data_IF_836036935615
#
_entry.id   IF_836036935615
#
_cell.length_a   1.000
_cell.length_b   1.000
_cell.length_c   1.000
_cell.angle_alpha   90.00
_cell.angle_beta   90.00
_cell.angle_gamma   90.00
#
_symmetry.space_group_name_H-M   'P 1'
#
loop_
_entity.id
_entity.type
_entity.pdbx_description
1 polymer ?
#
# COMPACT_ATOMS: atom_id res chain seq x y z
N UNK A 1 19.75 -15.84 -3.97
CA UNK A 1 19.01 -14.02 -4.58
C UNK A 1 17.46 -14.57 -4.68
N UNK A 2 16.55 -13.08 -5.00
CA UNK A 2 15.77 -13.48 -4.91
C UNK A 2 15.57 -12.02 -5.70
N UNK A 3 14.63 -11.71 -6.47
CA UNK A 3 14.34 -10.65 -7.15
C UNK A 3 12.88 -10.06 -7.53
N UNK A 4 12.40 -8.69 -7.00
CA UNK A 4 11.36 -7.95 -6.42
C UNK A 4 10.40 -7.49 -7.64
N UNK A 5 11.02 -7.49 -8.67
CA UNK A 5 10.71 -7.25 -10.30
C UNK A 5 11.47 -7.28 -11.33
N UNK A 6 10.29 -8.31 -12.31
CA UNK A 6 11.76 -9.17 -13.39
C UNK A 6 12.24 -7.50 -14.38
N UNK A 7 13.29 -8.46 -14.80
CA UNK A 7 14.16 -7.29 -15.52
C UNK A 7 13.99 -7.83 -16.80
N UNK A 8 14.06 -7.13 -17.98
CA UNK A 8 14.37 -7.20 -19.87
C UNK A 8 14.28 -8.45 -19.81
N UNK A 9 12.62 -8.89 -20.87
CA UNK A 9 12.32 -10.00 -21.12
C UNK A 9 12.91 -10.43 -22.55
N UNK A 10 13.57 -8.88 -23.18
CA UNK A 10 14.35 -9.76 -24.10
C UNK A 10 15.73 -10.37 -23.72
N UNK A 11 16.05 -10.86 -22.00
CA UNK A 11 17.01 -11.64 -21.37
C UNK A 11 16.43 -12.66 -21.01
N UNK A 12 16.98 -13.72 -20.44
CA UNK A 12 16.91 -14.65 -19.73
C UNK A 12 16.17 -14.23 -18.09
N UNK A 13 15.30 -14.81 -17.84
CA UNK A 13 15.24 -14.61 -16.40
C UNK A 13 15.75 -15.02 -15.43
N UNK A 14 16.02 -14.35 -14.34
CA UNK A 14 16.84 -15.06 -13.14
C UNK A 14 16.35 -16.48 -12.95
N UNK A 15 15.05 -16.54 -12.57
CA UNK A 15 14.17 -18.14 -12.37
C UNK A 15 12.98 -18.10 -12.83
N UNK A 16 11.97 -19.49 -13.12
CA UNK A 16 10.62 -19.31 -13.21
C UNK A 16 9.72 -18.49 -12.64
N UNK A 17 10.43 -18.26 -11.38
CA UNK A 17 9.27 -17.05 -10.73
C UNK A 17 9.26 -15.83 -11.33
N UNK A 18 10.52 -15.34 -11.57
CA UNK A 18 10.66 -14.14 -12.24
C UNK A 18 9.97 -14.27 -13.82
N UNK A 19 10.17 -15.38 -14.51
CA UNK A 19 9.36 -15.64 -16.06
C UNK A 19 7.94 -15.60 -15.51
N UNK A 20 7.39 -16.09 -14.90
CA UNK A 20 6.09 -15.61 -14.29
C UNK A 20 5.43 -14.46 -14.12
N UNK A 21 6.26 -13.64 -12.90
CA UNK A 21 6.08 -12.33 -12.28
C UNK A 21 6.07 -11.64 -13.93
N UNK A 22 7.14 -11.59 -14.83
CA UNK A 22 7.36 -10.68 -15.94
C UNK A 22 6.09 -10.83 -16.57
N UNK A 23 4.96 -11.94 -16.66
CA UNK A 23 3.52 -11.92 -17.35
C UNK A 23 2.73 -11.13 -16.75
N UNK A 24 2.85 -10.37 -15.60
CA UNK A 24 2.08 -9.50 -15.03
C UNK A 24 2.31 -8.05 -15.16
N UNK A 25 3.24 -8.04 -16.25
CA UNK A 25 3.98 -6.58 -16.36
C UNK A 25 3.58 -6.63 -18.36
N UNK A 26 3.76 -5.17 -18.45
CA UNK A 26 3.21 -4.45 -19.63
C UNK A 26 4.24 -3.25 -20.39
N UNK A 27 4.68 -3.15 -21.50
CA UNK A 27 5.71 -1.97 -21.47
C UNK A 27 6.67 -1.68 -21.32
N UNK A 28 7.61 -1.03 -21.01
CA UNK A 28 9.02 -0.91 -21.11
C UNK A 28 9.44 -0.65 -19.09
N UNK A 29 8.67 -1.50 -18.47
CA UNK A 29 8.96 -1.39 -17.16
C UNK A 29 10.30 -1.12 -16.83
N UNK A 30 11.60 -2.53 -17.47
CA UNK A 30 12.67 -2.57 -16.72
C UNK A 30 13.30 -1.26 -17.03
N UNK A 31 13.16 -0.33 -18.24
CA UNK A 31 14.11 0.90 -18.15
C UNK A 31 14.00 1.83 -17.51
N UNK A 32 12.97 1.65 -16.60
CA UNK A 32 12.43 3.05 -15.16
C UNK A 32 12.54 2.24 -14.25
N UNK A 33 13.28 1.14 -13.53
CA UNK A 33 13.63 0.11 -12.69
C UNK A 33 12.62 -0.45 -12.32
N UNK A 34 11.28 -0.46 -12.33
CA UNK A 34 9.79 -0.93 -12.11
C UNK A 34 9.57 -0.75 -10.27
N UNK A 35 10.81 -0.49 -9.51
CA UNK A 35 10.19 -0.37 -8.29
C UNK A 35 10.33 -1.78 -7.29
N UNK A 36 9.77 -1.78 -6.09
CA UNK A 36 9.79 -2.76 -5.52
C UNK A 36 10.92 -3.48 -4.58
N UNK A 37 11.15 -1.63 -4.07
CA UNK A 37 12.17 -1.89 -2.78
C UNK A 37 11.48 -2.24 -1.36
N UNK A 38 13.15 -3.72 -0.85
CA UNK A 38 12.25 -3.65 0.56
C UNK A 38 13.27 -2.78 1.33
N UNK A 39 12.40 -2.43 1.94
CA UNK A 39 12.70 -1.02 2.50
C UNK A 39 12.76 -0.89 4.28
N UNK A 40 12.14 -1.86 4.55
CA UNK A 40 11.52 -1.79 5.87
C UNK A 40 12.02 -3.17 6.86
N UNK A 41 11.31 -3.33 7.75
CA UNK A 41 11.50 -4.91 8.35
C UNK A 41 10.83 -6.08 7.78
N UNK A 42 11.95 -7.15 8.35
CA UNK A 42 11.43 -8.41 7.58
C UNK A 42 11.49 -9.39 8.62
N UNK A 43 10.48 -10.28 8.89
CA UNK A 43 10.18 -11.24 9.96
C UNK A 43 10.58 -12.85 9.32
N UNK A 44 10.73 -13.33 10.67
CA UNK A 44 11.89 -14.52 10.28
C UNK A 44 11.43 -15.98 11.32
N UNK A 45 10.67 -17.19 10.55
CA UNK A 45 9.31 -18.05 11.63
C UNK A 45 10.85 -19.25 11.37
N UNK A 46 11.19 -19.32 12.85
CA UNK A 46 12.36 -20.63 13.12
C UNK A 46 11.65 -21.51 12.92
N UNK A 47 10.42 -21.82 13.34
CA UNK A 47 9.66 -23.35 13.37
C UNK A 47 9.36 -23.58 11.58
N UNK A 48 9.05 -22.77 10.99
CA UNK A 48 9.01 -23.02 9.22
C UNK A 48 10.04 -22.84 8.56
N UNK A 49 11.04 -22.65 9.20
CA UNK A 49 12.44 -22.07 8.26
C UNK A 49 11.65 -20.77 7.55
N UNK A 50 11.09 -19.89 7.32
CA UNK A 50 10.19 -18.93 6.54
C UNK A 50 10.96 -17.50 6.59
N UNK A 51 11.59 -16.85 5.53
CA UNK A 51 12.10 -15.53 5.53
C UNK A 51 10.60 -15.02 4.92
N UNK A 52 10.28 -13.85 5.81
CA UNK A 52 8.78 -12.93 4.79
C UNK A 52 9.77 -11.61 4.67
N UNK A 53 9.61 -11.13 3.35
CA UNK A 53 10.22 -9.62 2.95
C UNK A 53 8.73 -8.82 2.42
N UNK A 54 8.73 -7.63 2.72
CA UNK A 54 7.47 -6.56 2.46
C UNK A 54 7.87 -6.00 1.24
N UNK A 55 7.58 -6.31 0.14
CA UNK A 55 7.69 -5.73 -1.07
C UNK A 55 7.18 -4.03 -1.65
N UNK A 56 7.88 -2.97 -1.89
CA UNK A 56 7.32 -1.72 -2.00
C UNK A 56 6.61 -1.42 -3.25
N UNK A 57 6.44 -0.31 -3.50
CA UNK A 57 5.35 0.56 -5.08
C UNK A 57 5.82 0.27 -5.26
N UNK A 58 5.68 0.54 -6.85
CA UNK A 58 5.99 0.67 -8.09
C UNK A 58 6.91 2.16 -8.63
N UNK A 59 7.49 2.28 -8.95
CA UNK A 59 8.21 3.29 -9.65
C UNK A 59 8.81 3.42 -11.13
N UNK A 60 7.90 3.97 -12.36
CA UNK A 60 6.60 5.50 -11.64
C UNK A 60 5.58 5.28 -10.31
N UNK A 61 5.40 5.76 -10.23
CA UNK A 61 3.82 5.34 -8.97
C UNK A 61 2.77 5.50 -9.87
N UNK A 62 2.95 6.51 -11.10
CA UNK A 62 1.73 5.83 -12.26
C UNK A 62 1.53 5.38 -12.83
N UNK A 63 0.90 3.92 -12.74
CA UNK A 63 0.65 2.50 -13.05
C UNK A 63 -0.02 2.43 -14.50
N UNK A 64 -0.61 3.45 -15.18
CA UNK A 64 -0.63 3.45 -16.96
C UNK A 64 0.99 3.74 -17.81
N UNK A 65 1.86 4.63 -16.65
CA UNK A 65 3.03 5.07 -17.18
C UNK A 65 4.03 3.96 -17.40
N UNK A 66 4.18 3.47 -16.04
CA UNK A 66 4.59 1.89 -15.49
C UNK A 66 4.78 0.77 -16.42
N UNK A 67 3.44 0.50 -16.11
CA UNK A 67 2.95 -1.06 -16.79
C UNK A 67 1.88 -0.32 -17.53
N UNK A 68 1.14 -0.13 -18.59
CA UNK A 68 -0.07 0.40 -19.17
C UNK A 68 -0.64 -0.83 -19.79
N UNK A 69 -2.28 -0.80 -18.90
CA UNK A 69 -3.52 -1.78 -19.49
C UNK A 69 -3.59 -2.76 -18.34
N UNK A 70 -3.43 -2.24 -16.96
CA UNK A 70 -3.69 -2.76 -15.73
C UNK A 70 -3.55 -3.70 -15.27
N UNK A 71 -2.35 -4.53 -15.55
CA UNK A 71 -2.09 -5.66 -14.93
C UNK A 71 -1.24 -5.77 -13.57
N UNK A 72 -1.26 -6.54 -12.86
CA UNK A 72 -0.81 -6.86 -11.26
C UNK A 72 0.39 -6.47 -11.26
N UNK A 73 1.61 -6.57 -11.82
CA UNK A 73 2.78 -5.81 -11.58
C UNK A 73 3.42 -6.51 -10.12
N UNK A 74 3.69 -8.43 -10.60
CA UNK A 74 4.30 -8.78 -9.39
C UNK A 74 5.80 -8.32 -9.46
N UNK A 75 6.12 -8.47 -8.37
CA UNK A 75 5.92 -8.92 -6.90
C UNK A 75 5.58 -7.36 -6.28
N UNK A 76 5.30 -6.30 -6.51
CA UNK A 76 4.90 -5.10 -5.85
C UNK A 76 4.03 -5.32 -5.09
N UNK A 77 4.18 -4.30 -4.16
CA UNK A 77 3.30 -4.35 -2.78
C UNK A 77 2.84 -5.55 -2.40
N UNK A 78 3.41 -6.43 -2.34
CA UNK A 78 3.04 -8.07 -1.80
C UNK A 78 4.10 -8.35 -0.35
N UNK A 79 3.94 -8.83 0.48
CA UNK A 79 4.52 -9.87 1.15
C UNK A 79 5.20 -11.74 0.48
N UNK A 80 5.84 -11.40 0.37
CA UNK A 80 6.86 -13.09 0.21
C UNK A 80 7.36 -13.58 1.21
N UNK A 81 7.12 -15.08 0.69
CA UNK A 81 7.91 -16.09 1.73
C UNK A 81 9.36 -16.51 1.15
N UNK A 82 10.00 -16.62 1.46
CA UNK A 82 11.56 -17.22 0.99
C UNK A 82 12.36 -18.23 1.78
N UNK A 83 13.07 -18.90 2.00
CA UNK A 83 14.02 -20.23 2.68
C UNK A 83 14.98 -19.04 2.36
N UNK A 84 15.34 -19.00 3.69
CA UNK A 84 16.42 -17.74 4.29
C UNK A 84 17.87 -18.44 3.88
N UNK A 85 18.13 -19.56 3.53
CA UNK A 85 19.43 -19.90 3.03
C UNK A 85 19.81 -19.89 1.37
N UNK A 86 18.68 -20.27 0.95
CA UNK A 86 19.10 -20.28 -0.61
C UNK A 86 18.29 -19.02 -1.36
N UNK A 87 17.72 -18.06 -0.69
CA UNK A 87 16.36 -17.45 -1.21
C UNK A 87 15.12 -17.62 -1.80
N UNK A 88 14.90 -19.16 -1.84
CA UNK A 88 14.40 -19.52 -3.08
C UNK A 88 12.86 -19.12 -2.45
N UNK A 89 11.83 -18.70 -3.75
CA UNK A 89 10.90 -18.73 -3.77
C UNK A 89 9.86 -19.48 -2.88
N UNK A 90 8.73 -19.48 -1.43
CA UNK A 90 8.05 -20.08 -1.59
C UNK A 90 6.21 -19.92 -1.37
N UNK A 91 5.86 -18.59 -1.35
CA UNK A 91 4.51 -18.46 -1.80
C UNK A 91 4.66 -16.44 -1.45
N UNK A 92 3.39 -15.68 -2.42
CA UNK A 92 3.35 -14.64 -2.09
C UNK A 92 1.96 -14.35 -1.86
N UNK A 93 1.55 -12.96 -1.23
CA UNK A 93 0.30 -12.49 -1.52
C UNK A 93 0.29 -10.75 -1.26
N UNK A 94 -0.19 -10.61 -2.52
CA UNK A 94 -0.30 -9.29 -3.36
C UNK A 94 -1.34 -8.57 -2.57
N UNK A 95 -0.82 -7.63 -1.54
CA UNK A 95 -1.85 -6.69 -0.85
C UNK A 95 -2.86 -5.52 -2.11
N UNK A 96 -1.72 -4.95 -2.72
CA UNK A 96 -2.34 -4.03 -3.73
C UNK A 96 -1.80 -4.13 -4.93
N UNK A 97 -2.50 -5.10 -5.69
CA UNK A 97 -2.56 -5.31 -6.98
C UNK A 97 -2.47 -4.28 -8.36
N UNK A 98 -1.24 -3.87 -9.34
CA UNK A 98 -1.22 -3.02 -10.06
C UNK A 98 -1.20 -1.46 -9.24
N UNK A 99 -0.51 -1.64 -7.80
CA UNK A 99 -0.71 -0.80 -7.26
C UNK A 99 0.33 0.96 -7.83
N UNK A 100 -0.39 2.08 -8.05
CA UNK A 100 -0.52 3.22 -8.65
C UNK A 100 -0.36 4.55 -7.08
N UNK A 101 -0.71 4.43 -6.22
CA UNK A 101 -0.71 5.13 -5.18
C UNK A 101 0.24 5.44 -3.62
N UNK A 102 1.66 4.79 -3.97
CA UNK A 102 2.23 4.00 -3.45
C UNK A 102 2.35 3.43 -1.97
N UNK A 103 1.24 2.46 -2.24
CA UNK A 103 1.08 1.91 -1.07
C UNK A 103 1.91 0.10 -1.25
N UNK A 104 2.97 0.65 -0.53
CA UNK A 104 3.88 -0.67 0.30
C UNK A 104 3.18 -1.24 0.97
N UNK A 105 3.67 -2.92 1.04
CA UNK A 105 3.69 -4.02 1.88
C UNK A 105 4.65 -4.27 2.86
N UNK A 106 5.82 -3.20 2.76
CA UNK A 106 6.85 -3.09 3.67
C UNK A 106 6.86 -2.97 4.64
N UNK A 107 5.44 -2.64 5.41
CA UNK A 107 5.33 -2.04 7.03
C UNK A 107 5.20 -3.78 7.86
N UNK A 108 5.92 -3.29 8.97
CA UNK A 108 6.14 -3.90 9.86
C UNK A 108 5.38 -5.49 10.07
N UNK A 109 5.71 -6.60 10.26
CA UNK A 109 5.08 -7.98 10.26
C UNK A 109 4.81 -8.81 11.26
N UNK A 110 3.72 -9.24 12.30
CA UNK A 110 3.81 -9.87 13.74
C UNK A 110 3.52 -11.23 12.65
N UNK A 111 4.40 -11.98 13.76
CA UNK A 111 3.96 -13.90 13.75
C UNK A 111 3.41 -13.76 14.83
N UNK A 112 1.84 -14.26 14.83
CA UNK A 112 1.50 -14.87 15.80
C UNK A 112 0.74 -16.04 15.85
N UNK A 113 0.27 -16.79 17.36
CA UNK A 113 -0.91 -18.32 16.88
C UNK A 113 -1.88 -17.79 17.21
N UNK A 114 -2.77 -17.59 16.48
CA UNK A 114 -4.42 -17.21 16.53
C UNK A 114 -5.13 -18.39 16.38
N UNK A 115 -6.24 -18.41 17.83
CA UNK A 115 -7.29 -19.14 17.69
C UNK A 115 -8.47 -18.54 16.93
N UNK A 116 -8.59 -19.22 15.55
CA UNK A 116 -9.38 -18.85 14.66
C UNK A 116 -10.81 -19.75 14.32
N UNK A 117 -12.09 -19.24 14.62
CA UNK A 117 -12.88 -20.61 14.70
C UNK A 117 -12.91 -22.32 15.20
N UNK A 118 -12.11 -21.74 16.71
CA UNK A 118 -12.25 -22.84 17.27
C UNK A 118 -10.61 -23.64 17.07
N UNK A 119 -9.78 -22.96 16.19
CA UNK A 119 -8.79 -23.64 15.35
C UNK A 119 -7.16 -22.71 15.61
N UNK A 120 -6.09 -23.26 16.12
CA UNK A 120 -4.61 -22.50 16.26
C UNK A 120 -4.84 -22.40 15.05
N UNK A 121 -4.14 -21.23 14.44
CA UNK A 121 -3.52 -21.09 13.19
C UNK A 121 -2.67 -20.16 13.14
N UNK A 122 -1.85 -20.40 12.71
CA UNK A 122 -0.37 -20.03 12.38
C UNK A 122 -0.39 -18.61 11.78
N UNK A 123 -0.58 -17.02 12.11
CA UNK A 123 -0.77 -16.16 11.18
C UNK A 123 0.33 -15.12 11.15
N UNK A 124 0.38 -14.57 10.06
CA UNK A 124 1.37 -13.31 10.27
C UNK A 124 0.08 -12.52 9.76
N UNK A 125 0.26 -10.86 10.49
CA UNK A 125 -0.34 -9.91 10.60
C UNK A 125 0.57 -8.60 9.74
N UNK A 126 -0.41 -8.05 9.29
CA UNK A 126 0.36 -6.59 8.69
C UNK A 126 -0.50 -5.53 8.37
N UNK A 127 -0.62 -4.59 8.50
CA UNK A 127 -1.16 -3.43 8.22
C UNK A 127 -0.76 -2.62 7.36
N UNK A 128 -0.87 -2.56 5.90
CA UNK A 128 0.09 -2.03 4.97
C UNK A 128 -0.38 -0.80 4.96
N UNK A 129 0.43 0.10 4.06
CA UNK A 129 -0.37 1.37 3.55
C UNK A 129 -1.64 1.63 2.89
N UNK A 130 -2.08 0.72 2.07
CA UNK A 130 -3.64 0.19 1.55
C UNK A 130 -4.58 0.83 2.58
N UNK A 131 -4.26 0.54 3.66
CA UNK A 131 -5.78 0.72 5.02
C UNK A 131 -6.37 -0.90 5.34
N UNK A 132 -5.82 -1.74 4.72
CA UNK A 132 -6.69 -2.98 5.25
C UNK A 132 -5.43 -3.42 6.24
N UNK A 133 -6.19 -4.63 7.10
CA UNK A 133 -5.30 -4.82 8.08
C UNK A 133 -5.37 -6.38 7.57
N UNK A 134 -4.04 -7.00 7.27
CA UNK A 134 -4.10 -8.42 6.74
C UNK A 134 -3.85 -9.70 7.66
N UNK A 135 -4.60 -10.90 7.48
CA UNK A 135 -4.40 -11.81 8.24
C UNK A 135 -4.27 -13.21 7.44
N UNK A 136 -3.16 -13.54 7.28
CA UNK A 136 -2.79 -14.94 6.37
C UNK A 136 -2.15 -16.02 7.15
N UNK A 137 -2.40 -16.93 6.26
CA UNK A 137 -1.87 -18.54 7.25
C UNK A 137 -0.51 -18.18 6.93
N UNK A 138 0.68 -18.23 7.92
CA UNK A 138 2.02 -17.73 7.60
C UNK A 138 3.16 -19.24 6.85
N UNK A 139 2.65 -20.42 6.76
CA UNK A 139 2.89 -21.43 6.22
C UNK A 139 2.79 -20.95 4.60
N UNK A 140 1.64 -21.03 3.84
CA UNK A 140 1.42 -21.03 2.94
C UNK A 140 0.78 -19.67 2.25
N UNK A 141 0.83 -18.63 2.98
CA UNK A 141 0.03 -17.18 2.50
C UNK A 141 -1.55 -17.25 1.81
N UNK A 142 -2.18 -18.20 2.29
CA UNK A 142 -3.20 -18.39 2.46
C UNK A 142 -4.27 -17.07 2.96
N UNK A 143 -4.86 -16.19 2.10
CA UNK A 143 -5.74 -15.74 2.92
C UNK A 143 -7.29 -15.72 4.01
N UNK A 144 -6.96 -15.17 4.95
CA UNK A 144 -7.43 -15.60 6.02
C UNK A 144 -8.84 -14.60 6.13
N UNK A 145 -8.15 -13.23 6.56
CA UNK A 145 -8.84 -12.29 6.59
C UNK A 145 -8.58 -10.84 6.49
N UNK A 146 -9.18 -9.86 5.94
CA UNK A 146 -8.69 -8.29 5.85
C UNK A 146 -10.07 -7.19 6.39
N UNK A 147 -9.94 -6.50 7.18
CA UNK A 147 -10.83 -4.93 7.31
C UNK A 147 -9.59 -3.92 7.26
N UNK A 148 -10.82 -2.57 7.05
CA UNK A 148 -10.29 -1.73 7.02
C UNK A 148 -9.97 -1.27 8.44
N UNK A 149 -8.76 -0.72 8.59
CA UNK A 149 -8.35 -0.01 10.08
C UNK A 149 -8.44 1.28 10.27
N UNK A 150 -8.45 1.76 8.47
CA UNK A 150 -8.92 3.48 8.45
C UNK A 150 -9.29 3.74 7.49
N UNK A 151 -10.32 4.90 7.15
CA UNK A 151 -11.16 5.09 6.12
C UNK A 151 -10.54 4.85 4.58
N UNK A 152 -10.96 4.05 3.54
CA UNK A 152 -10.15 3.98 2.43
C UNK A 152 -11.58 3.68 1.64
N UNK A 153 -11.08 4.70 0.46
CA UNK A 153 -11.98 5.09 -0.87
C UNK A 153 -11.44 4.41 -2.06
N UNK A 154 -10.43 3.84 -1.85
CA UNK A 154 -9.62 3.32 -3.41
C UNK A 154 -10.37 1.77 -3.42
N UNK A 155 -11.03 0.95 -2.41
CA UNK A 155 -11.58 0.11 -2.76
C UNK A 155 -12.72 -0.10 -1.31
N UNK A 156 -13.44 -1.10 -1.87
CA UNK A 156 -14.66 -1.37 -1.32
C UNK A 156 -14.30 -2.41 -0.13
N UNK A 157 -13.98 -3.64 -0.35
CA UNK A 157 -13.55 -4.79 0.39
C UNK A 157 -12.22 -5.23 0.35
N UNK A 158 -11.95 -6.33 0.90
CA UNK A 158 -11.15 -7.49 0.27
C UNK A 158 -11.77 -8.84 -0.28
N UNK A 159 -12.51 -9.34 -1.14
CA UNK A 159 -12.90 -10.46 -1.47
C UNK A 159 -12.10 -11.79 -0.51
N UNK A 160 -13.41 -12.12 0.19
CA UNK A 160 -12.89 -13.03 0.81
C UNK A 160 -12.97 -14.60 0.09
N UNK A 161 -13.16 -14.78 -1.10
CA UNK A 161 -13.28 -16.08 -2.11
C UNK A 161 -11.27 -15.89 -2.95
N UNK A 162 -11.17 -14.49 -3.67
CA UNK A 162 -10.03 -14.12 -3.95
C UNK A 162 -8.89 -13.96 -3.66
N UNK A 163 -9.33 -13.34 -2.23
CA UNK A 163 -8.71 -12.50 -1.55
C UNK A 163 -7.69 -10.99 -2.07
N UNK A 164 -8.32 -10.92 -2.90
CA UNK A 164 -8.28 -9.18 -3.45
C UNK A 164 -8.76 -8.07 -3.56
N UNK A 165 -8.58 -7.03 -3.26
CA UNK A 165 -8.77 -5.45 -3.19
C UNK A 165 -10.21 -5.54 -4.27
N UNK A 166 -11.27 -5.37 -4.02
CA UNK A 166 -12.72 -4.63 -4.74
C UNK A 166 -12.55 -3.74 -4.92
N UNK A 167 -11.46 -2.57 -6.42
CA UNK A 167 -11.51 -1.17 -6.34
C UNK A 167 -12.85 -0.79 -6.12
N UNK A 168 -13.16 0.61 -6.19
CA UNK A 168 -14.31 1.54 -6.54
C UNK A 168 -14.24 2.08 -7.79
N UNK A 169 -15.27 2.42 -8.70
CA UNK A 169 -15.64 3.08 -9.77
C UNK A 169 -14.30 4.20 -9.82
N UNK A 170 -14.47 5.34 -8.69
CA UNK A 170 -13.51 6.41 -8.78
C UNK A 170 -11.98 6.10 -7.95
N UNK A 171 -11.71 4.58 -8.00
CA UNK A 171 -10.17 4.12 -7.33
C UNK A 171 -9.32 5.31 -8.27
N UNK A 172 -8.92 4.99 -9.18
CA UNK A 172 -8.09 5.23 -9.81
C UNK A 172 -7.99 6.35 -10.38
N UNK A 173 -7.03 7.35 -9.67
CA UNK A 173 -6.85 9.11 -10.04
C UNK A 173 -6.80 9.12 -11.73
N UNK A 174 -6.03 8.52 -12.31
CA UNK A 174 -5.31 8.14 -13.66
C UNK A 174 -6.86 8.68 -14.42
N UNK A 175 -7.91 8.15 -14.21
CA UNK A 175 -9.12 8.22 -15.34
C UNK A 175 -10.34 8.63 -14.58
N UNK A 176 -10.31 9.67 -13.33
CA UNK A 176 -11.70 10.25 -12.82
C UNK A 176 -11.42 11.07 -11.57
N UNK A 177 -10.50 12.01 -11.69
CA UNK A 177 -10.22 13.10 -11.15
C UNK A 177 -9.98 14.47 -12.03
N UNK A 178 -11.37 15.32 -12.34
CA UNK A 178 -11.37 16.29 -13.06
C UNK A 178 -10.68 17.88 -11.95
N UNK A 179 -10.03 17.63 -11.38
CA UNK A 179 -9.13 18.55 -10.63
C UNK A 179 -8.03 18.64 -11.31
N UNK A 180 -7.20 17.58 -11.37
CA UNK A 180 -5.89 17.07 -11.70
C UNK A 180 -5.30 17.46 -12.62
N UNK A 181 -6.40 17.58 -13.94
CA UNK A 181 -6.20 18.09 -15.35
C UNK A 181 -6.23 19.34 -15.61
N UNK A 182 -6.56 20.16 -14.17
CA UNK A 182 -6.50 21.78 -14.45
C UNK A 182 -4.81 22.24 -13.53
N UNK A 183 -4.54 23.55 -14.96
CA UNK A 183 -3.35 23.91 -13.94
C UNK A 183 -3.32 24.45 -12.46
N UNK A 184 -2.95 23.85 -11.59
CA UNK A 184 -2.62 24.36 -10.25
C UNK A 184 -3.03 25.30 -9.71
N UNK A 185 -3.06 26.58 -10.73
CA UNK A 185 -3.30 27.95 -9.81
C UNK A 185 -5.15 27.96 -10.35
N UNK A 186 -5.63 27.22 -11.38
CA UNK A 186 -7.19 27.24 -11.40
C UNK A 186 -7.16 25.86 -10.74
N UNK A 187 -7.27 24.76 -10.02
CA UNK A 187 -7.06 23.80 -9.06
C UNK A 187 -7.23 24.43 -7.36
N UNK A 188 -6.46 25.25 -7.19
CA UNK A 188 -6.47 25.93 -6.20
C UNK A 188 -7.51 26.73 -5.93
N UNK A 189 -7.38 28.11 -7.17
CA UNK A 189 -8.86 28.70 -7.05
C UNK A 189 -10.62 27.65 -6.45
N UNK A 190 -10.68 26.49 -7.34
CA UNK A 190 -11.48 25.22 -7.30
C UNK A 190 -11.43 25.08 -5.53
N UNK A 191 -10.37 24.68 -4.70
CA UNK A 191 -10.57 24.10 -3.46
C UNK A 191 -10.56 25.35 -2.56
N UNK A 192 -10.46 26.61 -2.91
CA UNK A 192 -10.67 27.83 -1.97
C UNK A 192 -12.22 27.58 -2.04
N UNK A 193 -13.11 27.76 -2.79
CA UNK A 193 -14.22 27.49 -3.02
C UNK A 193 -15.17 26.39 -2.02
N UNK A 194 -14.55 25.10 -1.87
CA UNK A 194 -14.82 24.42 -1.75
C UNK A 194 -15.14 24.09 -0.07
N UNK A 195 -15.40 23.33 0.95
CA UNK A 195 -15.77 23.17 2.13
C UNK A 195 -14.12 22.13 2.08
N UNK A 196 -14.24 21.90 3.58
CA UNK A 196 -13.46 20.87 3.96
C UNK A 196 -13.95 19.38 4.12
N UNK A 197 -15.42 18.97 4.10
CA UNK A 197 -15.65 17.82 3.72
C UNK A 197 -15.71 17.76 2.01
N UNK A 198 -15.37 18.83 1.55
CA UNK A 198 -15.84 18.32 -0.28
C UNK A 198 -14.44 18.23 -0.62
N UNK A 199 -13.57 19.12 0.12
CA UNK A 199 -12.08 18.50 -0.38
C UNK A 199 -11.58 17.02 0.00
N UNK A 200 -12.29 16.87 1.25
CA UNK A 200 -11.84 14.92 2.11
C UNK A 200 -12.60 14.44 0.98
N UNK A 201 -14.04 14.50 0.47
CA UNK A 201 -14.93 13.52 -0.71
C UNK A 201 -13.89 13.24 -2.30
N UNK A 202 -13.35 14.74 -2.20
CA UNK A 202 -12.29 14.63 -3.76
C UNK A 202 -10.75 14.20 -3.73
N UNK A 203 -10.48 14.12 -2.39
CA UNK A 203 -9.00 13.14 -2.36
C UNK A 203 -9.28 11.87 -1.91
N UNK A 204 -8.39 11.20 -2.43
CA UNK A 204 -8.20 9.34 -1.88
C UNK A 204 -7.61 9.15 -0.25
N UNK A 205 -8.24 8.25 -0.01
CA UNK A 205 -7.89 7.54 1.13
C UNK A 205 -7.14 6.32 1.38
N UNK A 206 -5.97 5.91 1.92
CA UNK A 206 -5.57 6.54 2.13
C UNK A 206 -4.32 7.30 1.47
N UNK A 207 -3.57 8.39 1.71
CA UNK A 207 -2.45 9.10 0.79
C UNK A 207 -0.86 8.39 0.90
N UNK A 208 -0.74 8.99 0.13
CA UNK A 208 0.60 7.68 0.00
C UNK A 208 1.83 7.73 0.87
N UNK A 209 1.59 8.19 2.35
CA UNK A 209 1.95 7.86 3.56
C UNK A 209 1.39 6.93 3.81
N UNK A 210 0.14 6.41 3.63
CA UNK A 210 -0.87 4.96 3.86
C UNK A 210 -1.77 5.34 5.49
N UNK A 211 -2.36 4.29 5.33
CA UNK A 211 -2.94 4.17 6.72
C UNK A 211 -2.10 4.16 7.85
N UNK A 212 -0.99 3.36 7.69
CA UNK A 212 0.08 2.94 8.72
C UNK A 212 1.97 3.22 7.80
N UNK A 213 2.97 3.05 8.80
CA UNK A 213 3.88 3.32 7.56
C UNK A 213 4.92 2.58 8.39
N UNK A 214 6.32 3.53 8.26
CA UNK A 214 7.40 2.17 8.94
C UNK A 214 7.44 2.18 10.39
N UNK A 215 6.48 3.01 11.37
CA UNK A 215 6.73 2.45 12.13
C UNK A 215 6.27 1.46 13.10
N UNK A 216 7.04 0.79 13.95
CA UNK A 216 6.87 -0.88 13.89
C UNK A 216 4.82 -1.27 14.90
N UNK A 217 4.18 -1.59 14.68
CA UNK A 217 3.19 -2.51 15.30
C UNK A 217 3.53 -3.21 16.56
N UNK A 218 2.53 -3.48 17.94
CA UNK A 218 2.89 -4.49 18.25
C UNK A 218 2.17 -5.37 19.10
N UNK A 219 2.05 -6.42 19.27
CA UNK A 219 0.94 -7.32 19.56
C UNK A 219 0.98 -7.86 21.11
N UNK A 220 0.01 -8.07 21.46
CA UNK A 220 -0.07 -8.61 23.43
C UNK A 220 -0.50 -9.58 23.27
N UNK A 221 0.17 -10.67 23.56
CA UNK A 221 -0.60 -12.17 23.81
C UNK A 221 -1.55 -12.20 24.89
N UNK A 222 -1.44 -11.19 25.69
CA UNK A 222 -2.52 -11.41 27.45
C UNK A 222 -4.10 -10.77 26.71
N UNK A 223 -4.11 -10.04 25.66
CA UNK A 223 -4.77 -9.10 24.90
C UNK A 223 -5.66 -9.77 23.94
N UNK A 224 -4.78 -10.20 23.13
CA UNK A 224 -5.17 -10.59 21.63
C UNK A 224 -5.00 -9.02 20.72
N UNK A 225 -4.73 -8.53 20.96
CA UNK A 225 -4.58 -7.42 20.10
C UNK A 225 -2.94 -6.86 19.91
N UNK A 226 -3.69 -6.10 18.43
CA UNK A 226 -2.24 -5.34 17.36
C UNK A 226 -2.36 -3.89 17.71
N UNK A 227 -1.35 -3.35 18.22
CA UNK A 227 -1.50 -2.21 18.60
C UNK A 227 -0.93 -0.90 17.11
N UNK A 228 -1.70 -0.52 16.68
CA UNK A 228 -1.42 0.19 15.33
C UNK A 228 -1.37 1.28 15.74
N UNK A 229 -0.32 1.92 15.12
CA UNK A 229 0.34 3.74 15.00
C UNK A 229 -0.16 3.92 13.46
N UNK A 230 -1.70 4.75 13.19
CA UNK A 230 -2.04 4.41 12.18
C UNK A 230 -2.50 6.61 12.06
N UNK A 231 -2.47 6.55 10.43
CA UNK A 231 -2.86 7.59 10.01
C UNK A 231 -3.89 7.84 9.35
N UNK A 232 -4.78 9.24 9.38
CA UNK A 232 -5.97 9.28 8.22
C UNK A 232 -5.54 10.76 7.47
N UNK A 233 -5.38 10.13 6.27
CA UNK A 233 -4.99 11.36 5.84
C UNK A 233 -5.19 11.54 4.20
N UNK A 234 -5.55 11.72 3.87
CA UNK A 234 -6.62 12.75 2.51
C UNK A 234 -5.38 13.00 1.59
N UNK A 235 -5.13 12.28 0.16
CA UNK A 235 -4.38 13.26 -0.76
C UNK A 235 -5.02 13.26 -2.28
N UNK A 236 -4.83 14.58 -2.76
CA UNK A 236 -4.75 14.91 -4.41
C UNK A 236 -3.76 14.29 -4.80
N UNK A 237 -3.88 12.90 -5.63
CA UNK A 237 -3.30 12.44 -6.22
C UNK A 237 -3.80 13.45 -7.95
N UNK A 238 -2.77 13.04 -9.03
CA UNK A 238 -2.73 13.53 -10.56
C UNK A 238 -2.09 12.95 -11.06
N UNK A 239 -2.43 13.31 -12.65
CA UNK A 239 -1.29 12.57 -13.96
C UNK A 239 -0.65 13.98 -13.60
N UNK A 240 1.06 13.66 -13.82
CA UNK A 240 2.19 14.38 -14.06
C UNK A 240 1.72 15.11 -15.74
N UNK A 241 1.34 16.35 -16.07
CA UNK A 241 1.40 16.09 -17.84
C UNK A 241 3.22 16.39 -18.41
N UNK A 242 2.87 15.22 -19.51
CA UNK A 242 4.45 15.87 -20.33
C UNK A 242 5.30 14.83 -19.48
N UNK A 243 5.05 13.87 -18.84
CA UNK A 243 6.01 13.15 -17.45
C UNK A 243 7.34 12.37 -18.79
N UNK A 244 8.37 12.81 -18.53
CA UNK A 244 9.14 12.40 -19.04
C UNK A 244 10.59 11.28 -18.21
N UNK A 245 11.05 10.01 -18.23
CA UNK A 245 11.73 9.32 -17.54
C UNK A 245 13.00 9.97 -17.13
N UNK A 246 13.61 10.50 -16.56
CA UNK A 246 14.80 10.66 -15.86
C UNK A 246 15.53 10.09 -15.04
N UNK A 247 16.57 9.44 -15.33
CA UNK A 247 17.94 8.33 -15.06
C UNK A 247 18.13 9.10 -13.72
N UNK A 248 18.69 8.69 -12.14
CA UNK A 248 19.06 9.32 -11.70
C UNK A 248 18.08 10.01 -10.68
N UNK A 249 16.88 10.39 -11.16
CA UNK A 249 15.49 11.40 -10.36
C UNK A 249 14.86 10.58 -9.57
N UNK A 250 14.40 11.13 -8.94
CA UNK A 250 12.88 10.78 -8.52
C UNK A 250 11.35 11.16 -9.29
N UNK A 251 11.44 9.45 -9.79
CA UNK A 251 10.21 9.56 -11.20
C UNK A 251 9.14 8.93 -10.40
N UNK A 252 7.96 10.03 -10.29
CA UNK A 252 6.60 9.21 -9.58
C UNK A 252 5.82 9.70 -10.93
N UNK A 253 5.59 10.23 -11.86
CA UNK A 253 4.89 10.37 -13.07
C UNK A 253 3.42 10.82 -12.45
N UNK A 254 3.55 11.71 -11.32
CA UNK A 254 2.67 11.44 -10.52
C UNK A 254 2.20 13.09 -9.92
N UNK A 255 1.75 14.31 -10.07
CA UNK A 255 1.47 15.54 -9.99
C UNK A 255 1.14 15.29 -8.53
N UNK A 256 1.99 15.46 -7.34
CA UNK A 256 1.57 15.37 -5.99
C UNK A 256 1.45 16.81 -5.75
N UNK A 257 0.88 17.89 -5.73
CA UNK A 257 1.38 19.32 -5.98
C UNK A 257 0.12 19.82 -5.27
N UNK A 258 -0.82 19.02 -5.42
CA UNK A 258 -2.56 19.35 -4.66
C UNK A 258 -2.04 18.12 -3.15
N UNK A 259 -1.38 17.53 -3.13
CA UNK A 259 -1.79 16.38 -2.08
C UNK A 259 -0.75 17.23 -1.00
N UNK A 260 0.25 18.19 -1.52
CA UNK A 260 1.46 18.97 -0.55
C UNK A 260 0.88 20.50 0.18
N UNK A 261 1.14 21.39 1.09
CA UNK A 261 0.66 22.37 1.51
C UNK A 261 1.00 23.89 0.04
N UNK A 262 -0.39 24.09 -0.18
CA UNK A 262 -0.25 24.99 -1.62
C UNK A 262 0.18 26.56 -1.32
N UNK A 263 0.56 26.48 -0.04
CA UNK A 263 0.62 28.23 -0.06
C UNK A 263 -0.32 28.96 0.51
N UNK A 264 -1.56 28.58 -0.10
CA UNK A 264 -2.86 29.23 -0.07
C UNK A 264 -3.42 28.78 1.36
N UNK A 265 -3.21 29.64 2.80
CA UNK A 265 -3.94 29.59 3.78
C UNK A 265 -5.31 29.01 4.11
N UNK A 266 -6.20 29.62 3.21
CA UNK A 266 -7.42 29.37 3.19
C UNK A 266 -7.52 27.29 2.72
N UNK A 267 -6.71 27.10 2.12
CA UNK A 267 -6.85 25.94 1.24
C UNK A 267 -5.71 24.87 2.43
N UNK A 268 -4.75 25.28 2.99
CA UNK A 268 -3.98 24.30 3.77
C UNK A 268 -4.42 24.22 4.86
N UNK A 269 -5.40 25.43 5.41
CA UNK A 269 -5.82 24.97 6.89
C UNK A 269 -6.76 24.07 7.02
N UNK A 270 -7.79 24.03 5.83
CA UNK A 270 -8.66 23.09 5.34
C UNK A 270 -8.46 21.70 5.67
N UNK A 271 -7.45 21.33 4.46
CA UNK A 271 -6.71 19.79 4.84
C UNK A 271 -6.07 19.91 5.96
N UNK A 272 -5.02 20.43 6.48
CA UNK A 272 -4.45 20.42 7.69
C UNK A 272 -5.55 19.79 8.82
N UNK A 273 -6.53 20.11 8.62
CA UNK A 273 -7.72 19.62 9.73
C UNK A 273 -8.48 18.43 9.64
N UNK A 274 -7.88 17.96 7.91
CA UNK A 274 -8.00 16.99 7.65
C UNK A 274 -7.17 15.43 8.06
N UNK A 275 -6.21 16.31 8.64
CA UNK A 275 -5.12 14.86 8.64
C UNK A 275 -5.25 14.95 10.54
N UNK A 276 -5.10 13.50 10.45
CA UNK A 276 -5.17 12.57 11.81
C UNK A 276 -3.80 11.55 11.96
N UNK A 277 -3.15 11.41 13.40
CA UNK A 277 -2.70 10.47 14.11
C UNK A 277 -3.10 10.28 15.05
N UNK A 278 -3.39 8.40 15.23
CA UNK A 278 -3.48 7.71 16.15
C UNK A 278 -2.92 6.86 16.60
N UNK A 279 -3.27 6.40 17.78
CA UNK A 279 -2.98 4.62 18.12
C UNK A 279 -4.18 4.16 17.91
N UNK A 280 -4.26 2.63 16.95
CA UNK A 280 -5.35 1.54 17.40
C UNK A 280 -5.26 0.66 18.22
N UNK A 281 -5.78 0.04 18.98
CA UNK A 281 -6.23 -1.56 19.54
C UNK A 281 -6.77 -2.56 18.16
N UNK A 282 -6.41 -3.04 17.82
CA UNK A 282 -7.21 -4.15 16.19
C UNK A 282 -7.70 -5.51 17.20
N UNK A 283 -8.43 -6.26 16.80
CA UNK A 283 -8.86 -7.13 17.18
C UNK A 283 -8.60 -7.83 15.85
N UNK A 284 -7.41 -8.75 15.70
CA UNK A 284 -7.07 -9.77 14.76
C UNK A 284 -8.08 -11.00 14.15
N UNK A 285 -8.58 -11.27 15.35
CA UNK A 285 -9.53 -12.17 14.75
C UNK A 285 -11.12 -12.30 14.14
N UNK A 286 -11.39 -10.90 15.32
CA UNK A 286 -12.57 -9.84 15.14
C UNK A 286 -12.75 -9.45 13.83
N UNK A 287 -11.72 -8.91 13.49
CA UNK A 287 -11.51 -7.69 12.19
C UNK A 287 -11.65 -6.75 12.69
N UNK A 288 -11.63 -5.79 13.99
CA UNK A 288 -12.40 -4.84 14.15
C UNK A 288 -11.57 -3.91 15.18
N UNK A 289 -11.67 -1.99 15.24
CA UNK A 289 -10.76 -1.69 16.29
C UNK A 289 -11.60 -1.76 17.45
N UNK A 290 -10.74 -1.63 18.51
CA UNK A 290 -10.91 -2.00 19.81
C UNK A 290 -11.28 -0.73 20.64
N UNK A 291 -10.38 0.18 20.48
CA UNK A 291 -10.30 1.49 21.15
C UNK A 291 -9.24 1.84 20.17
N UNK A 292 -9.05 3.57 20.35
CA UNK A 292 -8.28 4.27 19.96
C UNK A 292 -8.04 5.19 20.54
N UNK A 293 -6.56 6.41 20.07
CA UNK A 293 -6.46 6.99 21.06
C UNK A 293 -6.05 8.17 19.98
N UNK A 294 -6.77 9.53 19.73
CA UNK A 294 -6.10 10.61 19.24
C UNK A 294 -5.06 11.07 19.48
N UNK A 295 -3.98 11.27 18.46
CA UNK A 295 -2.68 12.21 18.61
C UNK A 295 -2.99 13.53 18.80
N UNK A 296 -2.10 14.29 19.52
CA UNK A 296 -2.29 16.17 19.34
C UNK A 296 -2.29 16.43 17.61
N UNK A 297 -1.31 15.50 17.21
CA UNK A 297 -0.54 15.89 15.57
C UNK A 297 -0.86 14.54 14.94
N UNK A 298 -1.01 15.05 13.49
CA UNK A 298 -0.74 14.17 12.52
C UNK A 298 0.51 12.81 12.67
N UNK A 299 1.61 13.59 13.12
CA UNK A 299 2.84 13.19 12.97
C UNK A 299 3.07 12.68 14.76
N UNK A 300 3.33 11.53 14.73
CA UNK A 300 3.63 11.23 16.36
C UNK A 300 5.40 11.20 16.50
#
# INVERSE_FOLDING_TARGET
>A
RFYTVPGDPSEPFESETMAKAAKTWTGNWWKMGGGGTVWDSMAYDPELDLLYIGVGNGSPWNQTVRSPGGVDNLFLSSIVALKPDSGDYVWHYQTTPGDTWDYTATQHMILADLNIGGEVRKAILQAPKNGFFYVLDRATGEFISAEKYVPVTWATHVDPETGRPVETENARYQVSNPLVDLPLEEQIDVLKGMSAGEIEAAYHKPGPLGGHNWHPMSFSPDTGYVYIPALDMPFGYGNEPGFIYEEGRWNLANDWRLGMPTGEKSVDSKVDGLLRGFISAWDPVEQREVWRIQHAGTWN
#
